data_IF_519242017765
#
_entry.id   IF_519242017765
#
_cell.length_a   1.000
_cell.length_b   1.000
_cell.length_c   1.000
_cell.angle_alpha   90.00
_cell.angle_beta   90.00
_cell.angle_gamma   90.00
#
_symmetry.space_group_name_H-M   'P 1'
#
loop_
_entity.id
_entity.type
_entity.pdbx_description
1 polymer ?
#
# COMPACT_ATOMS: atom_id res chain seq x y z
N UNK A 1 53.11 -8.28 19.36
CA UNK A 1 52.11 -8.88 19.98
C UNK A 1 50.87 -7.57 20.21
N UNK A 2 50.82 -7.01 19.52
CA UNK A 2 50.05 -5.42 19.10
C UNK A 2 48.74 -5.79 20.13
N UNK A 3 48.50 -5.38 21.26
CA UNK A 3 47.10 -5.12 22.06
C UNK A 3 46.50 -3.68 21.53
N UNK A 4 45.47 -4.58 20.32
CA UNK A 4 44.51 -3.46 19.89
C UNK A 4 43.44 -3.47 21.34
N UNK A 5 43.27 -2.49 21.53
CA UNK A 5 42.84 -1.56 22.88
C UNK A 5 40.85 -2.17 22.62
N UNK A 6 40.38 -2.67 23.41
CA UNK A 6 39.14 -3.08 23.21
C UNK A 6 38.36 -1.80 23.20
N UNK A 7 38.41 -0.43 22.81
CA UNK A 7 38.21 0.68 22.63
C UNK A 7 37.68 0.79 21.11
N UNK A 8 38.79 0.29 20.25
CA UNK A 8 38.65 0.32 18.96
C UNK A 8 37.62 -0.59 18.19
N UNK A 9 37.66 -1.78 19.14
CA UNK A 9 36.72 -2.89 18.38
C UNK A 9 35.21 -2.26 19.31
N UNK A 10 35.25 -1.69 19.95
CA UNK A 10 33.59 -1.20 20.59
C UNK A 10 33.30 -0.24 19.86
N UNK A 11 34.14 0.73 18.83
CA UNK A 11 33.97 1.86 18.62
C UNK A 11 33.59 1.14 16.72
N UNK A 12 33.68 0.26 16.23
CA UNK A 12 33.34 -0.46 15.31
C UNK A 12 32.25 -1.37 15.23
N UNK A 13 31.82 -2.07 16.30
CA UNK A 13 30.56 -2.32 16.62
C UNK A 13 29.65 -1.30 16.90
N UNK A 14 29.74 -0.54 17.38
CA UNK A 14 29.04 1.03 17.97
C UNK A 14 28.57 1.30 16.49
N UNK A 15 30.04 1.49 15.33
CA UNK A 15 29.52 1.98 14.11
C UNK A 15 29.23 1.14 13.11
N UNK A 16 29.10 0.06 13.13
CA UNK A 16 28.53 -0.80 12.62
C UNK A 16 26.90 -1.48 13.03
N UNK A 17 26.68 -1.07 14.03
CA UNK A 17 25.20 -1.14 14.82
C UNK A 17 24.67 0.33 14.62
N UNK A 18 25.27 1.22 14.05
CA UNK A 18 24.73 2.60 13.86
C UNK A 18 24.47 2.58 12.26
N UNK A 19 25.47 1.68 11.28
CA UNK A 19 25.72 1.70 9.54
C UNK A 19 24.43 0.60 9.40
N UNK A 20 23.92 -0.27 10.35
CA UNK A 20 22.96 -1.36 10.40
C UNK A 20 21.64 -0.41 10.86
N UNK A 21 21.79 0.20 11.62
CA UNK A 21 20.50 0.95 11.76
C UNK A 21 19.92 2.24 10.80
N UNK A 22 21.20 2.81 9.96
CA UNK A 22 21.11 4.07 8.77
C UNK A 22 20.84 3.08 7.88
N UNK A 23 20.16 1.94 7.39
CA UNK A 23 19.67 1.35 6.21
C UNK A 23 18.58 0.20 5.94
N UNK A 24 17.50 0.76 7.19
CA UNK A 24 16.27 0.06 7.16
C UNK A 24 15.40 0.81 6.21
N UNK A 25 14.81 -0.17 5.00
CA UNK A 25 13.75 0.10 4.10
C UNK A 25 12.51 -0.19 4.37
N UNK A 26 11.36 1.19 4.17
CA UNK A 26 10.40 0.36 4.16
C UNK A 26 10.14 -0.84 3.43
N UNK A 27 8.82 -1.44 4.51
CA UNK A 27 8.25 -2.77 3.98
C UNK A 27 7.25 -2.38 3.51
N UNK A 28 6.99 -1.88 1.72
CA UNK A 28 5.59 -1.40 1.64
C UNK A 28 4.96 -2.51 0.56
N UNK A 29 3.48 -2.62 0.74
CA UNK A 29 2.60 -3.26 -0.18
C UNK A 29 1.55 -2.21 -0.69
N UNK A 30 1.62 -3.09 -1.88
CA UNK A 30 0.26 -2.31 -2.86
C UNK A 30 -0.89 -2.90 -3.37
N UNK A 31 -1.71 -2.96 -2.78
CA UNK A 31 -2.51 -3.99 -3.16
C UNK A 31 -4.21 -4.11 -4.04
N UNK A 32 -4.49 -4.43 -5.06
CA UNK A 32 -5.39 -4.18 -5.71
C UNK A 32 -6.60 -4.91 -5.43
N UNK A 33 -7.99 -4.49 -5.09
CA UNK A 33 -8.83 -5.13 -5.20
C UNK A 33 -9.99 -4.74 -6.49
N UNK A 34 -11.11 -4.64 -6.18
CA UNK A 34 -12.53 -4.78 -7.78
C UNK A 34 -12.25 -2.80 -7.95
N UNK A 35 -11.78 -2.49 -9.20
CA UNK A 35 -11.31 -1.61 -9.70
C UNK A 35 -10.47 -1.76 -11.02
N UNK A 36 -10.65 -0.11 -11.95
CA UNK A 36 -9.11 -0.59 -13.03
C UNK A 36 -7.77 -0.28 -12.72
N UNK A 37 -7.15 -0.50 -11.67
CA UNK A 37 -6.19 -0.48 -11.59
C UNK A 37 -5.24 1.36 -11.76
N UNK A 38 -6.07 2.29 -12.20
CA UNK A 38 -5.80 2.91 -12.69
C UNK A 38 -4.82 3.77 -11.41
N UNK A 39 -4.61 3.90 -10.03
CA UNK A 39 -4.17 4.24 -8.87
C UNK A 39 -2.51 3.62 -8.67
N UNK A 40 -2.35 2.32 -8.91
CA UNK A 40 -1.16 1.41 -9.22
C UNK A 40 -0.43 2.08 -10.24
N UNK A 41 -0.85 2.09 -11.76
CA UNK A 41 -0.26 2.67 -13.15
C UNK A 41 -0.22 4.45 -12.33
N UNK A 42 -0.50 4.99 -11.56
CA UNK A 42 -0.27 6.18 -11.70
C UNK A 42 1.29 6.16 -10.30
N UNK A 43 0.54 5.26 -9.53
CA UNK A 43 2.24 4.89 -8.74
C UNK A 43 3.22 4.54 -9.55
N UNK A 44 3.39 3.99 -10.36
CA UNK A 44 4.68 3.49 -11.55
C UNK A 44 4.58 4.45 -12.11
N UNK A 45 3.90 5.54 -13.18
CA UNK A 45 4.18 6.98 -13.32
C UNK A 45 5.59 7.36 -12.83
N UNK A 46 4.56 7.33 -10.97
CA UNK A 46 5.52 8.54 -10.23
C UNK A 46 7.03 7.94 -10.17
N UNK A 47 7.04 6.63 -10.24
CA UNK A 47 8.30 5.96 -9.75
C UNK A 47 9.69 6.60 -11.19
N UNK A 48 9.06 6.95 -12.40
CA UNK A 48 9.77 7.46 -13.18
C UNK A 48 10.64 8.42 -12.89
N UNK A 49 10.31 9.00 -12.41
CA UNK A 49 10.53 10.89 -11.63
C UNK A 49 11.39 10.07 -10.16
N UNK A 50 10.88 9.45 -9.05
CA UNK A 50 11.02 9.09 -7.79
C UNK A 50 11.70 7.87 -7.59
N UNK A 51 11.76 7.66 -8.32
CA UNK A 51 12.60 5.74 -8.76
C UNK A 51 14.45 6.15 -7.67
N UNK A 52 14.97 7.30 -8.30
CA UNK A 52 16.15 7.20 -7.44
C UNK A 52 16.42 7.59 -6.61
N UNK A 53 15.37 8.33 -5.95
CA UNK A 53 14.81 8.58 -4.59
C UNK A 53 14.54 7.46 -3.76
N UNK A 54 13.93 7.09 -4.10
CA UNK A 54 12.96 5.92 -3.22
C UNK A 54 13.48 4.20 -3.38
N UNK A 55 14.47 4.04 -4.43
CA UNK A 55 14.84 2.98 -4.45
C UNK A 55 15.63 2.05 -3.44
N UNK A 56 16.50 2.85 -2.77
CA UNK A 56 17.07 2.77 -1.40
C UNK A 56 16.58 3.37 0.38
N UNK A 57 15.10 3.42 -0.12
CA UNK A 57 14.34 3.83 1.13
C UNK A 57 13.09 3.01 1.08
N UNK A 58 12.57 2.27 -0.15
CA UNK A 58 11.35 1.17 -0.12
C UNK A 58 11.92 0.37 -0.22
N UNK A 59 11.42 -0.62 0.38
CA UNK A 59 11.20 -1.88 0.01
C UNK A 59 9.77 -2.89 -0.02
N UNK A 60 9.69 -2.76 -2.00
CA UNK A 60 8.61 -3.64 -2.19
C UNK A 60 8.44 -5.06 -1.42
N UNK A 61 7.30 -5.36 -1.24
CA UNK A 61 6.65 -6.75 -0.11
C UNK A 61 5.39 -7.41 -1.12
N UNK A 62 4.78 -6.48 -1.63
CA UNK A 62 3.91 -6.40 -2.06
C UNK A 62 3.79 -5.91 -3.12
N UNK A 63 3.52 -5.56 -4.69
CA UNK A 63 3.19 -5.48 -5.97
C UNK A 63 3.03 -6.03 -6.81
N UNK A 64 2.13 -6.37 -7.51
CA UNK A 64 1.87 -7.10 -8.31
C UNK A 64 2.44 -7.26 -9.93
N UNK A 65 2.66 -5.82 -10.03
CA UNK A 65 2.69 -4.69 -11.42
C UNK A 65 4.24 -5.35 -11.58
N UNK A 66 5.24 -4.91 -10.28
CA UNK A 66 6.51 -5.10 -10.50
C UNK A 66 7.42 -6.42 -9.56
N UNK A 67 6.70 -7.43 -9.35
CA UNK A 67 7.73 -8.58 -8.86
C UNK A 67 6.04 -9.61 -8.84
N UNK A 68 6.67 -10.86 -8.46
CA UNK A 68 5.90 -12.54 -8.10
C UNK A 68 5.53 -12.58 -7.12
N UNK A 69 6.68 -12.12 -6.02
CA UNK A 69 6.89 -12.41 -4.88
C UNK A 69 5.91 -11.42 -3.89
N UNK A 70 5.20 -12.17 -3.59
CA UNK A 70 3.62 -11.12 -2.49
C UNK A 70 4.15 -12.08 -0.73
N UNK A 71 4.26 -10.92 -0.05
CA UNK A 71 4.16 -11.09 1.62
C UNK A 71 3.06 -10.01 2.03
N UNK A 72 2.32 -10.71 2.79
CA UNK A 72 1.28 -9.60 3.50
C UNK A 72 1.69 -9.76 4.84
N UNK A 73 2.89 -9.66 5.36
CA UNK A 73 3.48 -9.76 6.59
C UNK A 73 4.42 -8.55 6.92
N UNK A 74 4.29 -8.35 8.00
CA UNK A 74 5.22 -7.17 8.63
C UNK A 74 5.05 -5.59 7.69
N UNK A 75 4.26 -5.18 7.17
CA UNK A 75 4.20 -3.97 6.59
C UNK A 75 4.67 -2.91 7.20
N UNK A 76 5.92 -1.67 6.81
CA UNK A 76 4.96 -0.62 7.67
C UNK A 76 4.16 0.05 6.97
N UNK A 77 4.07 0.10 5.41
CA UNK A 77 3.08 0.87 4.85
C UNK A 77 2.21 -0.27 3.69
N UNK A 78 0.90 -0.30 4.06
CA UNK A 78 0.20 -1.31 2.89
C UNK A 78 -1.10 0.21 2.03
N UNK A 79 -0.78 0.14 0.73
CA UNK A 79 -1.35 1.22 -0.17
C UNK A 79 -2.55 0.39 -0.75
N UNK A 80 -3.81 0.31 -0.84
CA UNK A 80 -5.05 -0.13 -1.18
C UNK A 80 -5.71 0.50 -2.25
N UNK A 81 -5.51 -0.10 -3.19
CA UNK A 81 -6.77 0.22 -4.39
C UNK A 81 -8.37 -0.42 -4.29
N UNK A 82 -9.09 0.09 -4.91
CA UNK A 82 -10.10 -0.91 -5.13
C UNK A 82 -11.40 -1.02 -4.47
N UNK A 83 -12.59 -1.62 -4.55
CA UNK A 83 -13.59 -1.45 -3.85
C UNK A 83 -13.43 -3.36 -3.23
N UNK A 84 -14.12 -3.20 -2.19
CA UNK A 84 -14.66 -4.97 -2.05
C UNK A 84 -15.88 -5.39 -2.46
N UNK A 85 -16.03 -6.27 -3.64
CA UNK A 85 -16.70 -6.89 -4.07
C UNK A 85 -17.34 -8.33 -3.73
N UNK A 86 -16.69 -8.90 -3.15
CA UNK A 86 -16.42 -10.66 -2.39
C UNK A 86 -16.18 -10.88 -1.36
N UNK A 87 -16.29 -12.14 -0.55
CA UNK A 87 -16.03 -12.02 0.80
C UNK A 87 -14.78 -12.95 0.68
N UNK A 88 -13.76 -13.10 -0.57
CA UNK A 88 -12.42 -13.09 -0.46
C UNK A 88 -12.23 -11.98 -0.09
N UNK A 89 -12.25 -10.83 -1.12
CA UNK A 89 -11.57 -10.05 -0.75
C UNK A 89 -11.60 -9.09 0.57
N UNK A 90 -13.22 -9.13 1.20
CA UNK A 90 -13.59 -8.93 2.94
C UNK A 90 -12.42 -9.36 3.47
N UNK A 91 -12.10 -11.01 3.42
CA UNK A 91 -11.08 -11.12 4.49
C UNK A 91 -9.72 -10.99 3.92
N UNK A 92 -9.38 -10.44 2.83
CA UNK A 92 -8.34 -9.92 2.35
C UNK A 92 -8.03 -8.80 3.06
N UNK A 93 -8.55 -7.63 2.79
CA UNK A 93 -8.23 -6.69 3.40
C UNK A 93 -8.26 -5.97 4.98
N UNK A 94 -9.16 -7.15 5.65
CA UNK A 94 -8.97 -7.51 7.29
C UNK A 94 -7.34 -8.03 7.74
N UNK A 95 -7.13 -8.80 6.56
CA UNK A 95 -5.63 -9.43 7.23
C UNK A 95 -4.28 -8.51 6.41
N UNK A 96 -4.56 -7.80 5.27
CA UNK A 96 -3.73 -6.52 4.81
C UNK A 96 -3.57 -5.57 6.04
N UNK A 97 -4.88 -5.03 6.89
CA UNK A 97 -5.19 -4.12 7.93
C UNK A 97 -4.20 -4.52 9.09
N UNK A 98 -4.51 -6.19 9.22
CA UNK A 98 -3.93 -6.85 10.53
C UNK A 98 -2.42 -6.45 10.57
N UNK A 99 -1.50 -6.60 9.03
CA UNK A 99 -0.50 -6.71 9.11
C UNK A 99 0.24 -5.86 8.56
N UNK A 100 -0.41 -4.31 8.56
CA UNK A 100 0.27 -3.17 8.08
C UNK A 100 -0.05 -1.93 9.49
N UNK A 101 1.18 -1.27 9.45
CA UNK A 101 1.42 -0.38 10.50
C UNK A 101 0.17 0.77 10.13
N UNK A 102 0.81 0.87 8.61
CA UNK A 102 0.03 2.06 8.20
C UNK A 102 -0.75 1.66 6.77
N UNK A 103 -1.92 2.02 6.76
CA UNK A 103 -2.81 1.42 5.39
C UNK A 103 -3.43 2.70 4.95
N UNK A 104 -3.02 2.97 3.90
CA UNK A 104 -3.49 4.33 3.26
C UNK A 104 -4.15 3.64 1.77
N UNK A 105 -5.45 4.70 2.36
CA UNK A 105 -6.62 4.37 0.81
C UNK A 105 -6.37 5.25 -0.65
N UNK A 106 -6.03 4.46 -1.58
CA UNK A 106 -5.69 5.01 -3.09
C UNK A 106 -7.11 5.47 -3.77
N UNK A 107 -7.52 6.56 -3.90
CA UNK A 107 -8.74 6.80 -5.26
C UNK A 107 -9.89 6.41 -4.40
N UNK A 108 -10.67 6.70 -5.23
CA UNK A 108 -12.51 6.73 -4.83
C UNK A 108 -13.12 5.35 -4.67
N UNK A 109 -12.17 4.11 -5.54
CA UNK A 109 -12.96 2.93 -5.07
C UNK A 109 -12.52 2.16 -4.09
N UNK A 110 -11.37 2.89 -3.32
CA UNK A 110 -10.96 2.43 -1.47
C UNK A 110 -12.01 3.20 -1.01
N UNK A 111 -12.11 4.55 -1.21
CA UNK A 111 -12.42 5.99 0.05
C UNK A 111 -13.63 5.80 -0.37
N UNK A 112 -14.80 5.43 -1.45
CA UNK A 112 -16.29 5.57 -1.33
C UNK A 112 -16.72 4.52 -2.42
N UNK A 113 -16.22 3.05 -2.50
CA UNK A 113 -16.70 2.30 -3.32
C UNK A 113 -16.90 2.48 -4.80
N UNK A 114 -16.80 3.97 -5.13
CA UNK A 114 -17.27 4.03 -6.78
C UNK A 114 -16.31 4.20 -7.70
N UNK A 115 -16.76 3.93 -9.25
CA UNK A 115 -17.46 3.32 -9.30
C UNK A 115 -17.79 2.04 -8.87
N UNK A 116 -17.35 1.06 -9.06
CA UNK A 116 -17.58 -0.08 -8.70
C UNK A 116 -19.01 -0.36 -7.97
N UNK A 117 -19.24 0.85 -6.83
CA UNK A 117 -20.38 0.38 -6.29
C UNK A 117 -21.59 0.62 -6.71
N UNK A 118 -21.72 1.33 -7.99
CA UNK A 118 -23.07 1.52 -8.75
C UNK A 118 -24.18 0.50 -9.15
N UNK A 119 -23.52 -0.62 -9.02
CA UNK A 119 -24.85 -1.22 -8.70
C UNK A 119 -25.24 -1.80 -7.67
N UNK A 120 -25.17 -1.05 -6.60
CA UNK A 120 -25.73 -0.99 -5.15
C UNK A 120 -26.90 -0.15 -5.32
N UNK A 121 -27.40 0.89 -5.93
CA UNK A 121 -28.50 1.73 -6.38
C UNK A 121 -28.98 1.04 -7.24
N UNK A 122 -29.09 0.10 -7.78
CA UNK A 122 -30.05 -0.48 -8.93
C UNK A 122 -31.50 -0.58 -8.67
N UNK A 123 -32.31 -0.56 -9.31
CA UNK A 123 -33.61 -1.37 -8.89
C UNK A 123 -33.70 -2.60 -9.17
N UNK A 124 -35.17 -3.23 -8.66
CA UNK A 124 -35.13 -4.91 -8.35
C UNK A 124 -35.21 -5.26 -10.11
N UNK A 125 -35.22 -4.53 -10.96
CA UNK A 125 -35.39 -5.26 -12.59
C UNK A 125 -33.84 -5.56 -12.85
N UNK A 126 -33.00 -4.19 -12.90
CA UNK A 126 -31.39 -4.28 -13.10
C UNK A 126 -30.71 -5.17 -12.24
N UNK A 127 -31.22 -5.09 -10.75
CA UNK A 127 -30.81 -5.85 -10.45
C UNK A 127 -31.01 -7.57 -10.62
N UNK A 128 -31.97 -8.04 -11.00
CA UNK A 128 -32.29 -9.35 -11.66
C UNK A 128 -31.69 -9.47 -12.96
N UNK A 129 -31.66 -8.51 -14.11
CA UNK A 129 -30.40 -8.41 -15.15
C UNK A 129 -29.20 -9.24 -15.17
N UNK A 130 -28.61 -8.17 -14.18
CA UNK A 130 -27.46 -9.15 -13.75
C UNK A 130 -27.14 -10.09 -12.55
N UNK A 131 -28.38 -10.51 -12.16
CA UNK A 131 -27.62 -11.63 -11.01
C UNK A 131 -27.24 -12.58 -11.45
N UNK A 132 -27.40 -13.11 -12.59
CA UNK A 132 -26.08 -14.69 -13.00
C UNK A 132 -24.93 -13.61 -12.68
N UNK A 133 -24.62 -12.54 -13.41
CA UNK A 133 -22.94 -12.14 -13.81
C UNK A 133 -22.54 -12.42 -12.13
N UNK A 134 -23.21 -11.55 -11.42
CA UNK A 134 -23.08 -11.24 -9.84
C UNK A 134 -22.55 -12.75 -9.31
N UNK A 135 -23.17 -13.38 -9.28
CA UNK A 135 -23.16 -15.39 -9.12
C UNK A 135 -22.08 -15.85 -9.68
N UNK A 136 -21.73 -15.68 -11.26
CA UNK A 136 -20.83 -16.81 -11.52
C UNK A 136 -19.54 -15.90 -11.23
N UNK A 137 -19.70 -14.70 -10.67
CA UNK A 137 -17.84 -14.36 -10.12
C UNK A 137 -17.96 -13.94 -8.99
N UNK A 138 -18.97 -14.70 -7.81
CA UNK A 138 -19.01 -14.56 -6.72
C UNK A 138 -18.95 -13.51 -5.97
N UNK A 139 -19.37 -12.55 -6.84
CA UNK A 139 -19.77 -11.06 -5.95
C UNK A 139 -20.82 -11.33 -4.94
N UNK A 140 -20.04 -10.69 -3.79
CA UNK A 140 -21.87 -10.29 -2.78
C UNK A 140 -22.74 -9.28 -3.27
N UNK A 141 -23.64 -9.39 -2.66
CA UNK A 141 -24.94 -8.48 -3.26
C UNK A 141 -24.46 -7.41 -3.14
N UNK A 142 -23.95 -6.71 -1.78
CA UNK A 142 -23.32 -5.18 -2.52
C UNK A 142 -22.06 -5.10 -2.41
N UNK A 143 -21.24 -4.45 -2.79
CA UNK A 143 -20.24 -3.63 -3.22
C UNK A 143 -19.62 -2.57 -1.77
N UNK A 144 -18.46 -2.88 -1.25
CA UNK A 144 -18.25 -1.83 -0.16
C UNK A 144 -17.33 -1.23 -0.70
N UNK A 145 -17.02 -0.09 0.03
CA UNK A 145 -15.91 0.93 0.13
C UNK A 145 -14.66 0.32 1.41
N UNK A 146 -13.39 0.09 1.09
CA UNK A 146 -12.56 -0.61 2.39
C UNK A 146 -12.34 0.43 3.24
N UNK A 147 -12.94 1.39 3.39
CA UNK A 147 -12.94 2.53 4.43
C UNK A 147 -14.49 1.76 5.60
N UNK A 148 -15.56 1.23 4.71
CA UNK A 148 -16.50 0.40 5.59
C UNK A 148 -16.33 -0.34 6.26
N UNK A 149 -14.94 -0.95 5.67
CA UNK A 149 -14.55 -2.54 6.72
C UNK A 149 -13.52 -2.64 7.03
N UNK A 150 -12.52 -1.70 6.85
CA UNK A 150 -11.27 -1.09 8.01
C UNK A 150 -10.57 0.00 8.19
N UNK A 151 -10.48 -0.01 9.49
CA UNK A 151 -9.70 1.48 9.71
C UNK A 151 -8.74 2.23 8.64
N UNK A 152 -8.67 3.42 8.14
CA UNK A 152 -7.68 3.89 7.03
C UNK A 152 -6.43 4.98 7.91
N UNK A 153 -5.78 5.01 7.89
CA UNK A 153 -5.06 6.56 8.37
C UNK A 153 -4.70 7.09 7.75
N UNK A 154 -4.63 6.91 6.09
CA UNK A 154 -4.55 8.05 5.39
C UNK A 154 -5.10 8.08 3.80
N UNK A 155 -6.20 8.79 3.20
CA UNK A 155 -6.47 8.49 2.25
C UNK A 155 -6.32 9.76 1.15
N UNK A 156 -5.58 8.95 -0.38
CA UNK A 156 -5.34 10.06 -1.44
C UNK A 156 -7.00 9.63 -2.31
N UNK A 157 -7.49 11.06 -2.65
CA UNK A 157 -8.54 11.35 -2.97
C UNK A 157 -8.32 10.84 -4.77
N UNK A 158 -9.22 10.83 -5.86
CA UNK A 158 -8.99 10.97 -6.83
C UNK A 158 -9.32 9.77 -7.91
N UNK A 159 -9.84 9.43 -9.02
CA UNK A 159 -9.90 8.69 -9.91
C UNK A 159 -9.09 8.60 -11.28
N UNK A 160 -8.15 8.35 -11.63
CA UNK A 160 -6.61 7.96 -10.68
C UNK A 160 -6.16 8.95 -9.30
N UNK A 161 -5.92 8.42 -7.92
CA UNK A 161 -5.02 8.98 -7.39
C UNK A 161 -4.54 10.61 -7.58
N UNK A 162 -4.77 11.61 -6.79
CA UNK A 162 -4.31 12.68 -6.60
C UNK A 162 -2.31 12.60 -6.44
N UNK A 163 -1.69 13.05 -7.79
CA UNK A 163 -0.13 12.62 -7.64
C UNK A 163 0.60 13.54 -6.55
N UNK A 164 0.35 14.89 -6.22
CA UNK A 164 0.81 15.57 -5.61
C UNK A 164 0.34 15.40 -4.04
N UNK A 165 -0.62 14.85 -3.46
CA UNK A 165 -1.12 14.12 -2.47
C UNK A 165 -0.73 13.32 -1.77
N UNK A 166 -0.74 11.95 -2.97
CA UNK A 166 0.07 11.18 -3.14
C UNK A 166 1.81 10.98 -2.14
N UNK A 167 2.37 11.57 -2.76
CA UNK A 167 3.98 12.44 -2.97
C UNK A 167 3.82 13.01 -1.61
N UNK A 168 2.93 14.01 -1.38
CA UNK A 168 2.94 14.49 0.02
C UNK A 168 3.20 13.45 1.59
N UNK A 169 1.94 12.55 1.21
CA UNK A 169 1.71 11.53 1.90
C UNK A 169 3.14 10.22 2.22
N UNK A 170 3.83 10.15 0.76
CA UNK A 170 4.55 9.06 1.07
C UNK A 170 5.70 9.97 1.90
N UNK A 171 6.22 11.26 1.21
CA UNK A 171 7.42 11.84 2.02
C UNK A 171 7.01 12.26 3.70
N UNK A 172 5.71 12.35 4.05
CA UNK A 172 5.47 12.48 5.29
C UNK A 172 5.55 10.89 6.40
N UNK A 173 5.21 9.55 5.38
CA UNK A 173 5.46 8.16 6.09
C UNK A 173 7.11 8.37 6.30
N UNK A 174 7.70 8.82 5.04
CA UNK A 174 9.00 8.53 4.97
C UNK A 174 9.67 8.84 6.05
N UNK A 175 9.26 10.06 6.64
CA UNK A 175 10.20 10.79 7.64
C UNK A 175 9.38 10.56 8.98
N UNK A 176 8.31 9.92 9.21
CA UNK A 176 7.39 9.62 10.56
C UNK A 176 7.89 8.16 10.42
N UNK A 177 8.65 7.46 10.00
CA UNK A 177 9.37 6.18 10.12
C UNK A 177 10.95 6.57 10.03
N UNK A 178 11.19 7.25 10.10
CA UNK A 178 12.72 7.47 10.31
C UNK A 178 13.54 7.35 9.26
N UNK A 179 13.36 7.15 8.09
CA UNK A 179 14.17 6.60 7.09
C UNK A 179 14.01 8.15 6.11
N UNK A 180 15.78 7.99 5.99
CA UNK A 180 16.64 8.98 5.35
C UNK A 180 17.16 8.41 4.33
N UNK A 181 17.34 9.42 3.10
CA UNK A 181 18.23 9.16 1.59
C UNK A 181 19.70 9.58 2.19
N UNK A 182 20.34 9.04 1.81
CA UNK A 182 21.75 8.94 2.37
C UNK A 182 22.55 9.48 1.49
N UNK A 183 21.98 10.51 0.13
CA UNK A 183 22.50 11.18 -0.70
C UNK A 183 22.32 12.92 -0.50
N UNK A 184 21.18 13.23 0.70
CA UNK A 184 21.04 14.37 1.44
C UNK A 184 22.00 14.81 2.14
N UNK A 185 23.29 13.77 2.53
CA UNK A 185 24.72 14.53 3.66
C UNK A 185 24.92 15.31 3.42
#
# INVERSE_FOLDING_TARGET
MLLLTSRTFIINIKLQAILIFMKRKLRVGIFSFTCDEGCSITFLEILNQKFFEWKDLIEFKHFRLIQSKSEIKNLDIAFVEGAISTEEELEKIKVIRKNSKKLVLLGNCAISGSPSNLRNFFDKERKNEIKEIVKKFGHMEKVLAVKEVVKADEEVPGCPMQEEKFLEIVENLLKNFGVKNASRL
#
